data_IF_906826678133
#
_entry.id   IF_906826678133
#
_cell.length_a   1.000
_cell.length_b   1.000
_cell.length_c   1.000
_cell.angle_alpha   90.00
_cell.angle_beta   90.00
_cell.angle_gamma   90.00
#
_symmetry.space_group_name_H-M   'P 1'
#
loop_
_entity.id
_entity.type
_entity.pdbx_description
1 polymer ?
#
# COMPACT_ATOMS: atom_id res chain seq x y z
N UNK A 1 -10.56 -22.14 -7.25
CA UNK A 1 -9.55 -21.31 -7.47
C UNK A 1 -9.58 -20.28 -6.71
N UNK A 2 -8.46 -19.90 -5.60
CA UNK A 2 -8.70 -18.68 -5.18
C UNK A 2 -8.06 -17.58 -5.70
N UNK A 3 -8.68 -16.25 -6.09
CA UNK A 3 -8.51 -15.52 -6.56
C UNK A 3 -7.21 -14.53 -5.83
N UNK A 4 -6.63 -14.18 -7.07
CA UNK A 4 -5.46 -13.26 -6.20
C UNK A 4 -5.84 -11.75 -6.37
N UNK A 5 -5.38 -11.10 -5.19
CA UNK A 5 -5.78 -9.65 -5.19
C UNK A 5 -4.49 -8.75 -4.66
N UNK A 6 -4.76 -7.14 -5.51
CA UNK A 6 -3.64 -6.65 -5.06
C UNK A 6 -4.27 -4.99 -4.42
N UNK A 7 -4.06 -4.60 -3.62
CA UNK A 7 -4.47 -3.51 -2.28
C UNK A 7 -2.92 -2.50 -2.86
N UNK A 8 -4.07 -1.54 -3.84
CA UNK A 8 -3.04 -0.41 -3.98
C UNK A 8 -2.97 0.94 -3.47
N UNK A 9 -2.17 1.74 -2.84
CA UNK A 9 -2.89 2.95 -2.44
C UNK A 9 -1.52 3.68 -2.23
N UNK A 10 -1.40 5.04 -2.22
CA UNK A 10 0.04 6.22 -2.35
C UNK A 10 1.32 5.45 -2.46
N UNK A 11 1.44 5.50 -0.98
CA UNK A 11 2.84 4.93 -0.30
C UNK A 11 2.85 3.25 -0.06
N UNK A 12 2.24 2.48 0.03
CA UNK A 12 2.14 1.34 0.35
C UNK A 12 2.58 1.37 2.43
N UNK A 13 1.64 2.23 3.21
CA UNK A 13 1.77 2.51 4.36
C UNK A 13 0.99 1.91 5.17
N UNK A 14 -0.59 3.26 4.82
CA UNK A 14 -1.31 2.67 5.74
C UNK A 14 -2.58 2.23 5.26
N UNK A 15 -3.45 2.25 4.36
CA UNK A 15 -4.53 2.01 3.62
C UNK A 15 -4.12 0.36 2.97
N UNK A 16 -3.77 0.10 1.91
CA UNK A 16 -3.06 -0.80 1.32
C UNK A 16 -2.42 -2.04 2.59
N UNK A 17 -1.79 -1.71 3.39
CA UNK A 17 -1.67 -2.60 4.47
C UNK A 17 -2.04 -3.05 5.29
N UNK A 18 -2.82 -2.16 5.68
CA UNK A 18 -4.30 -2.76 6.74
C UNK A 18 -5.12 -3.73 6.16
N UNK A 19 -5.81 -3.45 4.99
CA UNK A 19 -6.23 -4.25 3.71
C UNK A 19 -5.54 -5.63 3.83
N UNK A 20 -4.14 -5.56 3.30
CA UNK A 20 -3.24 -6.52 3.51
C UNK A 20 -3.26 -7.39 4.51
N UNK A 21 -2.52 -7.05 5.82
CA UNK A 21 -3.06 -7.09 7.29
C UNK A 21 -4.34 -8.49 7.39
N UNK A 22 -5.72 -7.83 6.90
CA UNK A 22 -6.30 -8.28 7.50
C UNK A 22 -7.08 -9.20 6.50
N UNK A 23 -7.09 -9.27 5.04
CA UNK A 23 -7.12 -10.50 4.05
C UNK A 23 -6.01 -11.66 4.60
N UNK A 24 -4.69 -11.55 4.46
CA UNK A 24 -3.66 -11.99 4.66
C UNK A 24 -4.22 -13.30 5.95
N UNK A 25 -4.72 -12.47 7.02
CA UNK A 25 -5.46 -13.40 8.35
C UNK A 25 -6.29 -14.36 7.98
N UNK A 26 -7.23 -13.58 6.95
CA UNK A 26 -8.37 -14.42 6.92
C UNK A 26 -7.81 -15.37 5.40
N UNK A 27 -6.65 -15.78 5.25
CA UNK A 27 -6.12 -16.61 4.29
C UNK A 27 -6.10 -16.62 2.92
N UNK A 28 -6.65 -15.32 2.34
CA UNK A 28 -6.39 -14.94 0.96
C UNK A 28 -5.44 -14.50 0.34
N UNK A 29 -5.35 -14.73 -1.04
CA UNK A 29 -3.97 -14.57 -2.01
C UNK A 29 -3.94 -13.42 -2.07
N UNK A 30 -3.45 -12.27 -1.42
CA UNK A 30 -3.15 -10.59 -1.24
C UNK A 30 -1.54 -10.35 -1.54
N UNK A 31 -1.50 -9.42 -2.18
CA UNK A 31 -0.57 -8.45 -2.40
C UNK A 31 -0.99 -6.82 -1.89
N UNK A 32 0.50 -6.37 -1.71
CA UNK A 32 -0.31 -4.85 -1.95
C UNK A 32 0.99 -4.00 -2.08
N UNK A 33 0.67 -2.33 -3.22
CA UNK A 33 1.62 -1.75 -3.40
C UNK A 33 1.06 0.06 -3.51
N UNK A 34 2.43 0.60 -3.51
CA UNK A 34 2.31 1.98 -3.74
C UNK A 34 2.31 2.36 -5.39
N UNK A 35 1.41 3.79 -5.10
CA UNK A 35 2.11 4.41 -6.69
C UNK A 35 2.68 5.45 -6.61
N UNK A 36 3.20 5.84 -5.61
CA UNK A 36 3.83 6.85 -5.38
C UNK A 36 5.63 6.55 -5.47
N UNK A 37 6.13 7.79 -5.67
CA UNK A 37 7.72 7.51 -6.15
C UNK A 37 8.73 7.27 -4.77
N UNK A 38 8.17 8.09 -3.50
CA UNK A 38 9.00 8.07 -2.50
C UNK A 38 7.84 7.44 -1.33
N UNK A 39 7.92 6.58 -0.15
CA UNK A 39 7.53 6.82 1.38
C UNK A 39 7.30 7.77 1.71
N UNK A 40 6.55 8.76 2.19
CA UNK A 40 6.44 9.54 3.19
C UNK A 40 5.78 9.78 4.22
N UNK A 41 6.14 9.55 5.26
CA UNK A 41 5.64 9.78 6.73
C UNK A 41 5.57 10.56 7.30
N UNK A 42 4.71 11.63 8.14
CA UNK A 42 4.83 12.89 8.88
C UNK A 42 5.69 13.36 9.71
N UNK A 43 6.43 14.27 9.96
CA UNK A 43 7.54 14.19 10.92
C UNK A 43 6.84 15.28 11.86
N UNK A 44 7.71 16.36 13.02
CA UNK A 44 7.62 17.09 13.43
C UNK A 44 6.62 18.18 13.32
N UNK A 45 6.95 18.85 11.55
CA UNK A 45 6.25 19.39 11.50
C UNK A 45 5.58 19.36 10.02
N UNK A 46 4.74 19.71 9.36
CA UNK A 46 4.41 19.80 8.11
C UNK A 46 5.46 19.94 6.81
N UNK A 47 6.65 20.90 7.00
CA UNK A 47 7.59 20.93 6.48
C UNK A 47 8.85 20.01 6.70
N UNK A 48 8.96 19.31 7.54
CA UNK A 48 9.84 18.06 8.23
C UNK A 48 9.15 16.85 7.94
N UNK A 49 9.00 15.90 6.36
CA UNK A 49 8.58 15.00 6.10
C UNK A 49 9.68 14.16 6.23
N UNK A 50 9.39 12.74 7.16
CA UNK A 50 10.34 11.78 7.09
C UNK A 50 10.25 10.98 6.04
N UNK A 51 10.85 11.27 4.70
CA UNK A 51 11.10 10.31 3.41
C UNK A 51 11.90 9.04 3.39
N UNK A 52 11.61 7.82 2.80
CA UNK A 52 12.23 6.95 2.68
C UNK A 52 12.03 6.36 1.49
N UNK A 53 12.81 4.93 1.27
CA UNK A 53 12.76 3.86 0.29
C UNK A 53 13.56 2.84 0.39
N UNK A 54 13.58 2.46 2.04
CA UNK A 54 14.21 1.65 2.81
C UNK A 54 13.04 0.43 3.48
N UNK A 55 13.45 -0.64 3.44
CA UNK A 55 12.61 -1.63 4.49
C UNK A 55 11.73 -1.35 5.75
N UNK A 56 10.57 -1.86 6.16
CA UNK A 56 9.69 -0.99 6.82
C UNK A 56 10.55 -1.32 8.48
N UNK A 57 11.27 -2.06 8.59
CA UNK A 57 12.01 -2.31 10.04
C UNK A 57 13.56 -0.94 10.15
N UNK A 58 13.78 -1.33 8.84
CA UNK A 58 14.66 0.35 9.34
C UNK A 58 13.83 1.82 9.44
N UNK A 59 12.88 2.04 8.99
CA UNK A 59 11.87 2.89 9.42
C UNK A 59 11.48 2.88 10.57
N UNK A 60 10.98 1.82 11.03
CA UNK A 60 10.59 1.53 12.66
C UNK A 60 11.64 2.02 13.40
N UNK A 61 12.95 1.69 13.22
CA UNK A 61 13.81 1.38 13.89
C UNK A 61 14.56 3.35 14.48
N UNK A 62 14.63 3.43 13.18
CA UNK A 62 14.78 5.59 12.64
C UNK A 62 13.77 6.37 13.87
N UNK A 63 12.52 6.04 13.49
CA UNK A 63 11.54 6.49 14.16
C UNK A 63 11.45 6.39 15.86
N UNK A 64 11.82 5.38 16.29
CA UNK A 64 12.15 5.25 17.76
C UNK A 64 13.04 5.38 17.88
N UNK A 65 14.42 6.26 17.03
CA UNK A 65 15.38 6.85 17.44
C UNK A 65 15.35 7.91 17.61
N UNK A 66 14.92 8.98 17.07
CA UNK A 66 14.21 10.47 16.40
C UNK A 66 13.82 10.61 17.30
N UNK A 67 11.96 10.46 17.14
CA UNK A 67 10.96 10.42 18.64
C UNK A 67 10.12 9.75 18.95
N UNK A 68 10.35 9.01 19.90
CA UNK A 68 9.65 7.49 20.38
C UNK A 68 8.08 8.31 20.70
N UNK A 69 7.98 9.09 21.34
CA UNK A 69 6.77 9.89 21.93
C UNK A 69 5.80 10.67 20.80
N UNK A 70 6.40 11.41 20.25
CA UNK A 70 5.56 11.57 19.23
C UNK A 70 5.17 10.65 18.10
N UNK A 71 6.08 9.87 17.64
CA UNK A 71 5.49 9.02 16.87
C UNK A 71 4.62 7.76 17.23
N UNK A 72 4.57 7.44 18.50
CA UNK A 72 3.67 6.20 19.34
C UNK A 72 2.41 7.28 19.45
N UNK A 73 2.02 8.58 19.41
CA UNK A 73 1.03 9.58 19.65
C UNK A 73 0.39 9.72 18.03
N UNK A 74 0.84 9.72 17.30
CA UNK A 74 0.67 9.76 15.75
C UNK A 74 0.30 8.11 15.25
N UNK A 75 0.68 7.37 15.43
CA UNK A 75 -0.09 6.37 15.45
C UNK A 75 1.37 5.50 14.82
N UNK A 76 2.31 6.44 13.93
CA UNK A 76 3.49 5.39 13.25
C UNK A 76 3.75 4.62 13.60
N UNK A 77 4.79 4.36 14.91
CA UNK A 77 5.11 3.49 15.20
C UNK A 77 4.63 2.21 15.59
N UNK A 78 3.34 1.82 15.85
CA UNK A 78 2.17 0.89 16.10
C UNK A 78 2.02 0.65 14.01
N UNK A 79 1.94 1.60 13.25
CA UNK A 79 1.74 1.00 12.13
C UNK A 79 2.44 0.15 11.08
N UNK A 80 3.99 1.06 11.54
CA UNK A 80 5.10 0.41 10.99
C UNK A 80 5.30 -1.18 11.78
N UNK A 81 5.11 -1.11 12.57
CA UNK A 81 5.32 -2.95 13.58
C UNK A 81 4.13 -3.82 12.88
N UNK A 82 2.93 -3.28 12.59
CA UNK A 82 1.83 -3.70 11.60
C UNK A 82 2.78 -4.61 10.21
N UNK A 83 3.21 -3.39 9.78
CA UNK A 83 3.92 -3.32 7.71
C UNK A 83 4.87 -4.58 8.44
N UNK A 84 6.19 -4.38 9.22
CA UNK A 84 7.06 -5.42 9.66
C UNK A 84 6.00 -6.91 9.55
N UNK A 85 5.23 -6.40 10.07
CA UNK A 85 4.51 -8.50 10.29
C UNK A 85 3.96 -8.58 9.04
N UNK A 86 3.59 -7.93 8.14
CA UNK A 86 2.83 -8.79 6.54
C UNK A 86 4.17 -8.82 5.46
N UNK A 87 5.12 -7.30 5.40
CA UNK A 87 5.78 -7.93 4.37
C UNK A 87 7.35 -6.90 4.91
N UNK A 88 8.72 -6.98 4.43
CA UNK A 88 9.21 -6.71 3.89
C UNK A 88 10.06 -5.04 3.65
N UNK A 89 9.14 -4.45 2.93
CA UNK A 89 9.41 -3.64 2.30
C UNK A 89 8.30 -2.91 1.47
N UNK A 90 7.78 -1.73 1.72
CA UNK A 90 6.88 -0.92 0.79
C UNK A 90 7.20 -1.69 -1.04
N UNK A 91 6.72 -1.56 -1.74
CA UNK A 91 6.94 -1.91 -3.50
C UNK A 91 5.72 -0.64 -3.83
N UNK A 92 6.50 -0.40 -5.22
CA UNK A 92 5.89 0.10 -6.10
C UNK A 92 4.71 -0.24 -6.87
N UNK A 93 3.52 -0.14 -7.54
CA UNK A 93 2.84 -0.81 -8.55
C UNK A 93 3.46 -1.02 -9.65
N UNK A 94 4.41 0.03 -9.94
CA UNK A 94 5.20 -0.03 -11.68
C UNK A 94 5.75 -0.89 -11.71
N UNK A 95 6.56 -1.40 -10.88
CA UNK A 95 7.70 -2.20 -10.80
C UNK A 95 7.28 -3.86 -10.41
N UNK A 96 5.78 -4.17 -10.36
CA UNK A 96 5.35 -5.15 -10.10
C UNK A 96 5.43 -6.47 -11.14
N UNK A 97 6.23 -6.36 -12.35
CA UNK A 97 6.03 -7.65 -12.63
C UNK A 97 6.52 -8.37 -12.84
N UNK A 98 7.56 -8.75 -12.27
CA UNK A 98 8.13 -10.08 -11.34
C UNK A 98 6.90 -11.23 -10.07
N UNK A 99 5.59 -10.11 -9.92
CA UNK A 99 5.05 -10.61 -8.62
C UNK A 99 3.56 -11.23 -9.78
N UNK A 100 4.02 -11.44 -10.92
CA UNK A 100 2.74 -11.75 -11.88
C UNK A 100 1.58 -11.02 -11.90
N UNK A 101 0.26 -11.80 -11.98
CA UNK A 101 -1.15 -11.39 -12.22
C UNK A 101 -2.03 -11.31 -10.92
N UNK A 102 -2.91 -10.56 -10.81
CA UNK A 102 -3.95 -10.21 -10.18
C UNK A 102 -5.46 -10.62 -10.67
N UNK A 103 -6.59 -10.83 -9.94
CA UNK A 103 -7.51 -11.66 -10.89
C UNK A 103 -8.42 -9.98 -10.30
N UNK A 104 -7.93 -9.72 -9.01
CA UNK A 104 -8.90 -8.27 -8.35
C UNK A 104 -7.34 -7.29 -8.42
N UNK A 105 -7.54 -6.02 -8.37
CA UNK A 105 -7.14 -4.66 -8.20
C UNK A 105 -7.65 -3.96 -7.02
N UNK A 106 -7.46 -3.50 -6.24
CA UNK A 106 -8.51 -2.65 -5.27
C UNK A 106 -7.48 -1.58 -5.36
N UNK A 107 -8.07 -0.53 -4.95
CA UNK A 107 -7.58 1.29 -5.39
C UNK A 107 -8.20 2.04 -3.68
N UNK A 108 -7.43 2.58 -3.42
CA UNK A 108 -7.73 3.59 -2.26
C UNK A 108 -8.40 4.70 -2.36
N UNK A 109 -8.28 5.71 -3.57
CA UNK A 109 -8.40 6.88 -4.10
C UNK A 109 -8.28 6.98 -5.14
N UNK A 110 -9.33 8.50 -5.95
CA UNK A 110 -8.90 8.01 -7.16
C UNK A 110 -7.52 8.61 -7.69
N UNK A 111 -7.05 9.30 -7.75
CA UNK A 111 -5.39 9.38 -8.07
C UNK A 111 -4.77 7.89 -8.00
N UNK A 112 -4.41 7.28 -7.14
CA UNK A 112 -4.07 5.86 -7.42
C UNK A 112 -4.61 5.22 -8.69
N UNK A 113 -6.22 4.62 -8.62
CA UNK A 113 -6.98 4.78 -9.89
C UNK A 113 -6.25 4.71 -10.87
N UNK A 114 -6.24 6.03 -11.16
CA UNK A 114 -6.00 6.92 -12.46
C UNK A 114 -4.54 6.58 -12.60
N UNK A 115 -3.83 6.46 -11.65
CA UNK A 115 -2.20 5.79 -11.84
C UNK A 115 -2.46 4.36 -12.23
N UNK A 116 -2.57 3.46 -11.81
CA UNK A 116 -2.98 1.81 -11.57
C UNK A 116 -3.48 1.26 -13.25
N UNK A 117 -4.11 2.26 -13.78
CA UNK A 117 -5.19 2.34 -14.97
C UNK A 117 -4.39 2.72 -16.17
N UNK A 118 -3.63 3.58 -16.30
CA UNK A 118 -2.24 3.91 -17.00
C UNK A 118 -1.38 3.18 -16.90
N UNK A 119 -1.02 2.52 -15.77
CA UNK A 119 0.38 1.46 -16.15
C UNK A 119 -0.09 0.41 -16.73
N UNK A 120 -1.59 -0.13 -16.56
CA UNK A 120 -2.07 -1.36 -17.31
C UNK A 120 -2.60 -0.65 -18.49
N UNK A 121 -2.41 -0.09 -18.98
CA UNK A 121 -3.08 0.48 -20.16
C UNK A 121 -1.57 0.34 -21.11
N UNK A 122 -0.02 0.69 -20.65
CA UNK A 122 1.16 0.91 -21.26
C UNK A 122 1.26 -1.03 -21.36
N UNK A 123 0.86 -1.64 -20.30
CA UNK A 123 1.31 -2.79 -20.52
C UNK A 123 0.63 -4.09 -21.61
N UNK A 124 -0.55 -3.12 -21.77
CA UNK A 124 -1.78 -4.11 -23.01
C UNK A 124 -1.15 -3.53 -24.51
N UNK A 125 -0.07 -2.42 -25.00
CA UNK A 125 0.61 -2.52 -25.48
C UNK A 125 1.72 -3.28 -26.22
N UNK A 126 2.16 -4.16 -25.05
CA UNK A 126 3.35 -5.00 -25.18
C UNK A 126 3.27 -6.35 -25.10
N UNK A 127 1.94 -7.07 -24.44
CA UNK A 127 1.61 -8.25 -24.77
C UNK A 127 0.30 -8.71 -24.94
N UNK A 128 -0.25 -9.48 -25.48
CA UNK A 128 -1.62 -9.76 -26.23
C UNK A 128 -1.93 -10.75 -24.64
N UNK A 129 -2.82 -10.28 -23.73
CA UNK A 129 -3.57 -10.58 -22.70
C UNK A 129 -4.89 -10.41 -22.47
N UNK A 130 -6.17 -11.47 -22.41
CA UNK A 130 -7.27 -10.93 -22.27
C UNK A 130 -7.36 -10.48 -20.40
N UNK A 131 -8.43 -9.48 -20.40
CA UNK A 131 -8.82 -9.31 -19.22
C UNK A 131 -9.85 -9.80 -18.64
N UNK A 132 -9.98 -10.22 -17.30
CA UNK A 132 -11.32 -10.57 -16.44
C UNK A 132 -11.52 -9.17 -15.64
N UNK A 133 -12.25 -8.08 -16.18
CA UNK A 133 -14.03 -7.67 -15.61
C UNK A 133 -14.18 -7.16 -14.38
N UNK A 134 -12.94 -7.17 -13.30
CA UNK A 134 -13.08 -6.62 -12.39
C UNK A 134 -11.84 -5.53 -11.71
N UNK A 135 -11.87 -4.14 -11.97
CA UNK A 135 -11.19 -3.25 -11.02
C UNK A 135 -12.74 -2.42 -10.53
N UNK A 136 -12.80 -2.91 -9.07
CA UNK A 136 -13.29 -1.89 -8.18
C UNK A 136 -13.10 -0.83 -7.73
N UNK A 137 -13.43 0.32 -8.05
CA UNK A 137 -13.60 1.82 -7.56
C UNK A 137 -13.75 1.55 -6.20
N UNK A 138 -13.68 1.39 -4.98
CA UNK A 138 -14.18 1.26 -3.66
C UNK A 138 -13.71 2.75 -2.63
N UNK A 139 -14.92 3.55 -3.80
CA UNK A 139 -14.61 4.73 -3.37
C UNK A 139 -15.34 5.54 -2.46
N UNK A 140 -16.25 4.72 -1.35
CA UNK A 140 -17.23 5.45 -0.21
C UNK A 140 -17.41 4.39 0.62
N UNK A 141 -16.91 3.20 0.49
CA UNK A 141 -17.25 2.10 1.71
C UNK A 141 -16.07 1.88 2.96
N UNK A 142 -14.83 2.67 2.86
CA UNK A 142 -13.63 2.29 4.26
C UNK A 142 -13.64 3.44 4.74
N UNK A 143 -14.02 4.82 4.30
CA UNK A 143 -14.03 6.09 5.11
C UNK A 143 -14.94 6.03 6.56
N UNK A 144 -16.13 5.00 6.58
CA UNK A 144 -16.57 5.08 7.85
C UNK A 144 -15.68 4.33 8.85
N UNK A 145 -14.87 3.40 8.55
CA UNK A 145 -14.52 2.43 9.58
C UNK A 145 -13.05 2.28 10.20
N UNK A 146 -12.17 2.91 9.06
CA UNK A 146 -10.71 3.12 9.30
C UNK A 146 -10.71 4.71 9.98
N UNK A 147 -11.31 5.57 10.20
CA UNK A 147 -10.96 6.76 11.31
C UNK A 147 -11.71 7.02 12.12
N UNK A 148 -12.43 5.89 12.87
CA UNK A 148 -12.73 5.66 14.48
C UNK A 148 -12.04 4.62 15.08
N UNK A 149 -11.02 5.44 15.74
CA UNK A 149 -10.12 4.78 17.04
C UNK A 149 -8.91 5.78 16.62
#
# INVERSE_FOLDING_TARGET
MKLRQAMVCSSNQNRSMEAHALLKREGFLVASYGTGQHVKLPGPSLREPNVYDSPYKHMLEDLRRKDPKLYRRNGILPMLKRNVGVKTAPQRWQDNADDGTFDVVLTFEEKVFDMVVQGLQVYQHNRLFFYSDTIVKLLDLIFIYLFIY
#
